data_IF_706290971813
#
_entry.id   IF_706290971813
#
_cell.length_a   1.000
_cell.length_b   1.000
_cell.length_c   1.000
_cell.angle_alpha   90.00
_cell.angle_beta   90.00
_cell.angle_gamma   90.00
#
_symmetry.space_group_name_H-M   'P 1'
#
loop_
_entity.id
_entity.type
_entity.pdbx_description
1 polymer ?
#
# COMPACT_ATOMS: atom_id res chain seq x y z
N UNK A 1 -12.11 14.78 -0.45
CA UNK A 1 -11.43 14.67 -1.54
C UNK A 1 -10.18 15.37 -1.35
N UNK A 2 -8.95 14.99 -1.30
CA UNK A 2 -8.13 16.21 -1.26
C UNK A 2 -7.58 16.53 -2.75
N UNK A 3 -6.88 17.71 -2.70
CA UNK A 3 -6.53 19.18 -3.99
C UNK A 3 -5.78 17.69 -4.94
N UNK A 4 -4.91 16.45 -4.08
CA UNK A 4 -3.80 15.79 -4.65
C UNK A 4 -4.94 14.72 -5.76
N UNK A 5 -5.85 14.35 -4.99
CA UNK A 5 -7.31 13.21 -5.32
C UNK A 5 -7.68 13.88 -6.69
N UNK A 6 -8.26 14.88 -6.17
CA UNK A 6 -8.83 15.74 -7.97
C UNK A 6 -7.84 15.94 -9.09
N UNK A 7 -6.87 16.36 -8.86
CA UNK A 7 -5.43 16.11 -9.68
C UNK A 7 -5.29 14.80 -10.44
N UNK A 8 -5.24 13.37 -9.72
CA UNK A 8 -4.76 12.58 -10.02
C UNK A 8 -6.36 11.87 -10.53
N UNK A 9 -7.33 12.29 -10.70
CA UNK A 9 -8.91 11.94 -10.91
C UNK A 9 -9.01 12.27 -12.50
N UNK A 10 -8.44 14.33 -12.41
CA UNK A 10 -8.15 14.62 -13.50
C UNK A 10 -7.55 14.42 -14.69
N UNK A 11 -6.47 13.69 -14.24
CA UNK A 11 -5.12 12.81 -14.77
C UNK A 11 -5.67 11.92 -15.48
N UNK A 12 -6.06 10.95 -14.55
CA UNK A 12 -6.56 9.86 -15.13
C UNK A 12 -7.83 9.79 -15.97
N UNK A 13 -8.73 10.84 -16.30
CA UNK A 13 -9.96 11.75 -17.02
C UNK A 13 -9.51 11.91 -18.50
N UNK A 14 -8.21 12.13 -18.57
CA UNK A 14 -7.19 12.54 -20.33
C UNK A 14 -6.66 11.11 -20.11
N UNK A 15 -5.97 10.06 -19.41
CA UNK A 15 -5.49 9.09 -19.91
C UNK A 15 -4.18 8.99 -19.50
N UNK A 16 -4.24 10.07 -18.27
CA UNK A 16 -2.52 10.28 -18.41
C UNK A 16 -2.44 8.86 -16.54
N UNK A 17 -0.86 9.31 -16.71
CA UNK A 17 -0.75 8.25 -15.74
C UNK A 17 0.39 8.72 -14.72
N UNK A 18 -0.25 8.62 -13.58
CA UNK A 18 1.02 8.78 -12.25
C UNK A 18 1.20 8.00 -11.78
N UNK A 19 3.02 7.56 -11.81
CA UNK A 19 3.24 6.46 -10.96
C UNK A 19 4.76 7.17 -9.92
N UNK A 20 4.70 7.25 -8.58
CA UNK A 20 6.15 6.75 -8.02
C UNK A 20 7.33 6.52 -8.28
N UNK A 21 8.54 6.93 -8.27
CA UNK A 21 9.69 6.36 -8.84
C UNK A 21 10.79 7.15 -7.68
N UNK A 22 10.99 6.11 -6.15
CA UNK A 22 11.80 6.97 -5.28
C UNK A 22 11.25 8.07 -5.04
N UNK A 23 11.74 9.16 -5.48
CA UNK A 23 11.49 10.32 -4.71
C UNK A 23 10.40 11.30 -6.07
N UNK A 24 10.78 10.26 -7.10
CA UNK A 24 10.16 11.16 -8.46
C UNK A 24 8.90 10.65 -8.78
N UNK A 25 8.01 11.65 -9.48
CA UNK A 25 7.06 11.42 -10.09
C UNK A 25 7.31 11.25 -11.65
N UNK A 26 6.59 9.91 -12.07
CA UNK A 26 6.67 9.35 -13.62
C UNK A 26 5.71 9.71 -14.24
N UNK A 27 5.15 10.58 -14.74
CA UNK A 27 4.40 11.15 -15.76
C UNK A 27 3.81 10.50 -16.94
N UNK A 28 3.21 9.76 -17.48
CA UNK A 28 2.72 9.32 -19.06
C UNK A 28 1.70 10.00 -19.12
N UNK A 29 1.97 11.24 -20.54
CA UNK A 29 0.46 11.08 -21.10
C UNK A 29 -0.05 10.13 -21.91
N UNK A 30 -1.62 10.38 -22.29
CA UNK A 30 -2.15 8.88 -22.52
C UNK A 30 -2.09 9.62 -23.89
N UNK A 31 -3.50 9.61 -24.60
CA UNK A 31 -3.80 10.11 -25.89
C UNK A 31 -4.02 11.51 -25.90
N UNK A 32 -4.38 12.18 -24.82
CA UNK A 32 -4.30 13.83 -24.51
C UNK A 32 -3.13 14.22 -24.64
N UNK A 33 -2.86 15.16 -24.58
CA UNK A 33 -1.99 15.84 -23.89
C UNK A 33 -2.05 16.64 -22.42
N UNK A 34 -0.82 16.72 -21.64
CA UNK A 34 -1.25 17.03 -20.37
C UNK A 34 -0.97 18.58 -20.38
N UNK A 35 -1.97 19.51 -20.09
CA UNK A 35 -2.40 20.55 -20.04
C UNK A 35 -1.06 21.02 -18.93
N UNK A 36 -0.38 22.49 -19.45
CA UNK A 36 0.98 22.75 -18.42
C UNK A 36 0.20 23.54 -17.07
N UNK A 37 -1.16 23.42 -16.77
CA UNK A 37 -1.80 24.07 -15.43
C UNK A 37 -1.46 22.69 -14.64
N UNK A 38 -1.79 21.77 -15.40
CA UNK A 38 -1.56 20.26 -14.16
C UNK A 38 -0.36 19.97 -14.49
N UNK A 39 0.45 20.17 -15.17
CA UNK A 39 1.51 19.96 -14.97
C UNK A 39 2.45 20.93 -13.50
N UNK A 40 2.19 22.28 -13.88
CA UNK A 40 2.03 23.18 -12.43
C UNK A 40 2.13 22.44 -11.20
N UNK A 41 0.39 21.99 -10.78
CA UNK A 41 -0.09 21.91 -10.42
C UNK A 41 0.39 20.43 -9.52
N UNK A 42 0.85 19.28 -10.55
CA UNK A 42 2.06 18.33 -10.02
C UNK A 42 2.73 18.41 -9.93
N UNK A 43 3.83 19.59 -10.00
CA UNK A 43 5.10 20.37 -9.24
C UNK A 43 4.65 20.92 -7.63
N UNK A 44 3.21 21.39 -7.60
CA UNK A 44 3.06 22.08 -6.49
C UNK A 44 2.62 21.07 -5.23
N UNK A 45 2.41 20.06 -5.19
CA UNK A 45 1.70 19.15 -4.94
C UNK A 45 2.49 17.76 -5.04
N UNK A 46 3.77 17.57 -5.35
CA UNK A 46 4.81 16.80 -5.40
C UNK A 46 4.74 15.92 -4.10
N UNK A 47 5.15 16.60 -3.01
CA UNK A 47 5.17 16.10 -1.82
C UNK A 47 4.09 14.99 -1.45
N UNK A 48 2.72 15.60 -1.43
CA UNK A 48 1.81 14.95 -1.04
C UNK A 48 1.25 14.00 -2.17
N UNK A 49 1.82 14.17 -3.23
CA UNK A 49 0.86 13.23 -4.15
C UNK A 49 2.02 11.96 -4.01
N UNK A 50 3.16 12.23 -3.67
CA UNK A 50 4.18 10.76 -3.78
C UNK A 50 4.17 9.84 -2.49
N UNK A 51 3.41 10.95 -1.40
CA UNK A 51 2.90 10.13 0.01
C UNK A 51 0.96 9.51 -0.54
N UNK A 52 0.80 9.83 -0.91
CA UNK A 52 -0.53 9.32 -1.07
C UNK A 52 -0.11 7.51 -2.30
N UNK A 53 0.18 8.01 -3.48
CA UNK A 53 0.76 6.79 -4.29
C UNK A 53 1.20 6.14 -3.38
N UNK A 54 2.21 6.42 -2.79
CA UNK A 54 3.45 5.35 -2.05
C UNK A 54 2.83 4.90 -1.15
N UNK A 55 1.78 5.12 -0.26
CA UNK A 55 0.81 4.24 0.93
C UNK A 55 0.16 3.57 0.06
N UNK A 56 -0.58 4.42 -1.37
CA UNK A 56 -1.60 3.19 -2.44
C UNK A 56 -0.39 1.80 -2.54
N UNK A 57 0.40 2.21 -3.38
CA UNK A 57 1.25 0.96 -3.69
C UNK A 57 1.62 -0.34 -1.90
N UNK A 58 1.52 0.40 -1.31
CA UNK A 58 2.39 -0.07 0.39
C UNK A 58 0.84 -1.25 0.52
N UNK A 59 -0.25 -0.65 0.29
CA UNK A 59 -1.51 -0.82 0.43
C UNK A 59 -1.78 -2.36 -0.49
N UNK A 60 -1.91 -1.84 -1.88
CA UNK A 60 -1.85 -2.76 -3.18
C UNK A 60 -1.26 -3.63 -2.81
N UNK A 61 0.18 -4.23 -2.51
CA UNK A 61 1.17 -4.95 -2.35
C UNK A 61 0.71 -5.77 -1.10
N UNK A 62 0.41 -5.37 0.11
CA UNK A 62 -0.59 -6.18 0.72
C UNK A 62 -1.30 -7.15 0.85
N UNK A 63 -2.15 -6.31 0.48
CA UNK A 63 -3.27 -6.84 -0.40
C UNK A 63 -2.97 -8.17 -1.18
N UNK A 64 -2.31 -8.26 -2.46
CA UNK A 64 -1.58 -8.69 -3.03
C UNK A 64 -0.82 -10.14 -2.91
N UNK A 65 -0.32 -9.84 -1.21
CA UNK A 65 1.21 -10.57 -0.85
C UNK A 65 0.41 -10.79 0.65
N UNK A 66 -1.24 -11.67 0.68
CA UNK A 66 -1.74 -12.38 2.07
C UNK A 66 -0.37 -13.22 2.37
N UNK A 67 -0.78 -13.52 4.27
CA UNK A 67 0.01 -14.48 4.72
C UNK A 67 -0.68 -15.23 5.57
N UNK A 68 -1.52 -16.36 4.61
CA UNK A 68 -2.14 -17.06 5.28
C UNK A 68 -1.09 -18.18 6.60
N UNK A 69 -2.10 -18.23 7.63
CA UNK A 69 -1.48 -19.36 8.46
C UNK A 69 -2.59 -20.38 9.28
N UNK A 70 -1.64 -21.38 9.95
CA UNK A 70 -2.51 -22.50 10.41
C UNK A 70 -3.23 -21.87 11.81
N UNK A 71 -4.77 -22.60 11.91
CA UNK A 71 -5.02 -21.76 12.89
C UNK A 71 -4.75 -22.55 14.57
N UNK A 72 -4.91 -21.68 15.64
CA UNK A 72 -4.34 -21.95 17.17
C UNK A 72 -3.23 -22.00 17.32
N UNK A 73 -2.28 -21.21 16.22
CA UNK A 73 -0.72 -20.62 16.70
C UNK A 73 -0.89 -19.13 15.90
N UNK A 74 -0.12 -18.19 16.77
CA UNK A 74 0.07 -16.47 16.09
C UNK A 74 1.17 -16.90 15.14
N UNK A 75 0.73 -16.62 13.98
CA UNK A 75 1.89 -16.12 13.15
C UNK A 75 3.12 -15.72 13.47
N UNK A 76 3.13 -13.90 13.76
CA UNK A 76 4.26 -13.26 14.71
C UNK A 76 4.95 -14.27 15.34
N UNK A 77 4.62 -14.60 16.59
CA UNK A 77 5.61 -15.41 17.54
C UNK A 77 5.56 -16.55 17.82
N UNK A 78 4.52 -17.06 16.91
CA UNK A 78 4.36 -18.46 17.09
C UNK A 78 4.24 -19.41 18.19
N UNK A 79 3.63 -18.79 19.30
CA UNK A 79 3.21 -19.32 20.37
C UNK A 79 1.97 -19.74 20.10
N UNK A 80 1.37 -21.25 20.47
CA UNK A 80 0.14 -21.25 20.64
C UNK A 80 -0.72 -20.94 21.31
N UNK A 81 -2.17 -21.11 20.71
CA UNK A 81 -3.62 -20.03 21.31
C UNK A 81 -3.14 -20.89 23.01
N UNK A 82 -3.83 -19.73 24.48
CA UNK A 82 -4.41 -20.47 25.16
C UNK A 82 -5.27 -19.93 25.52
N UNK A 83 -6.27 -20.11 26.98
CA UNK A 83 -6.86 -19.46 27.78
C UNK A 83 -7.11 -17.70 27.84
N UNK A 84 -6.00 -17.62 28.09
CA UNK A 84 -5.36 -16.06 28.57
C UNK A 84 -5.17 -15.15 27.24
N UNK A 85 -4.48 -15.90 26.10
CA UNK A 85 -4.13 -15.30 25.07
C UNK A 85 -4.38 -16.03 23.63
N UNK A 86 -5.69 -15.64 23.11
CA UNK A 86 -6.25 -16.23 22.14
C UNK A 86 -6.09 -15.62 20.48
N UNK A 87 -6.30 -16.69 19.84
CA UNK A 87 -5.66 -16.09 18.45
C UNK A 87 -6.58 -16.06 17.27
N UNK A 88 -6.73 -14.86 17.02
CA UNK A 88 -8.21 -14.48 16.14
C UNK A 88 -7.46 -14.32 14.50
N UNK A 89 -8.44 -14.63 13.86
CA UNK A 89 -7.79 -14.72 12.13
C UNK A 89 -8.36 -13.46 11.59
N UNK A 90 -7.34 -12.80 11.08
CA UNK A 90 -6.88 -11.42 10.12
C UNK A 90 -7.17 -11.93 8.90
N UNK A 91 -7.97 -10.70 7.89
CA UNK A 91 -7.84 -11.23 6.58
C UNK A 91 -9.66 -11.28 6.49
N UNK A 92 -10.11 -10.63 5.09
CA UNK A 92 -11.65 -10.97 4.84
C UNK A 92 -12.05 -11.98 3.97
N UNK A 93 -11.08 -12.82 3.56
CA UNK A 93 -11.09 -13.75 2.04
C UNK A 93 -10.81 -14.92 2.84
N UNK A 94 -11.85 -15.96 2.35
CA UNK A 94 -11.81 -17.75 3.04
C UNK A 94 -10.58 -18.18 1.94
N UNK A 95 -9.42 -18.53 3.48
CA UNK A 95 -8.03 -19.28 2.89
C UNK A 95 -7.20 -18.24 2.93
N UNK A 96 -7.31 -16.63 3.32
CA UNK A 96 -6.45 -16.10 3.28
C UNK A 96 -5.70 -15.43 4.59
N UNK A 97 -6.53 -16.18 5.78
CA UNK A 97 -6.55 -15.56 7.18
C UNK A 97 -5.05 -16.53 7.67
N UNK A 98 -4.82 -14.59 8.40
CA UNK A 98 -3.45 -14.88 9.23
C UNK A 98 -4.15 -15.26 10.95
N UNK A 99 -3.41 -16.08 11.73
CA UNK A 99 -3.56 -16.05 12.86
C UNK A 99 -2.99 -15.41 13.86
N UNK A 100 -3.20 -14.67 14.91
CA UNK A 100 -2.48 -13.85 15.56
C UNK A 100 -3.13 -13.42 16.61
N UNK A 101 -2.52 -13.25 17.57
CA UNK A 101 -2.81 -12.54 18.95
C UNK A 101 -3.26 -11.35 18.91
N UNK A 102 -4.10 -10.35 19.36
CA UNK A 102 -4.46 -9.27 19.31
C UNK A 102 -3.42 -8.34 19.37
N UNK A 103 -1.98 -8.46 20.57
CA UNK A 103 -1.20 -7.47 20.57
C UNK A 103 -0.15 -8.24 19.65
N UNK A 104 -0.01 -9.11 19.10
CA UNK A 104 0.92 -9.24 18.06
C UNK A 104 0.43 -8.33 16.46
N UNK A 105 -0.59 -8.35 16.66
CA UNK A 105 -1.20 -7.53 15.33
C UNK A 105 -0.26 -6.04 14.67
N UNK A 106 0.10 -5.46 15.67
CA UNK A 106 0.79 -4.20 15.40
C UNK A 106 2.14 -4.62 14.65
N UNK A 107 2.95 -5.40 15.09
CA UNK A 107 4.23 -5.50 15.34
C UNK A 107 4.82 -6.24 13.91
N UNK A 108 3.17 -7.31 13.82
CA UNK A 108 3.22 -7.78 12.75
C UNK A 108 3.04 -7.32 11.25
N UNK A 109 2.00 -6.38 11.46
CA UNK A 109 1.81 -5.49 9.88
C UNK A 109 2.52 -4.05 9.96
N UNK A 110 3.64 -3.82 11.22
CA UNK A 110 4.60 -3.24 10.72
C UNK A 110 5.72 -3.46 9.96
N UNK A 111 6.03 -5.24 10.19
CA UNK A 111 7.03 -5.79 9.51
C UNK A 111 7.27 -5.62 8.38
N UNK A 112 5.48 -6.60 8.12
CA UNK A 112 4.58 -6.73 6.69
C UNK A 112 5.04 -5.41 5.98
N UNK A 113 4.72 -3.98 6.39
CA UNK A 113 4.75 -2.49 5.41
C UNK A 113 6.13 -2.71 5.44
N UNK A 114 7.18 -3.29 6.11
CA UNK A 114 8.35 -2.83 6.14
C UNK A 114 8.73 -3.27 4.82
N UNK A 115 8.91 -4.57 4.83
CA UNK A 115 8.87 -5.91 4.16
C UNK A 115 8.41 -5.31 2.48
N UNK A 116 7.34 -4.88 1.96
CA UNK A 116 6.71 -4.72 1.00
C UNK A 116 7.33 -3.07 1.17
N UNK A 117 7.55 -2.01 1.48
CA UNK A 117 8.21 -1.04 0.91
C UNK A 117 9.90 -1.46 0.40
N UNK A 118 10.53 -2.63 0.98
CA UNK A 118 11.64 -3.09 0.52
C UNK A 118 11.56 -3.49 -0.94
N UNK A 119 10.32 -4.11 -0.94
CA UNK A 119 10.16 -5.43 -2.52
C UNK A 119 9.84 -3.94 -3.45
N UNK A 120 8.88 -2.96 -3.13
CA UNK A 120 8.49 -2.18 -4.06
C UNK A 120 9.77 -0.77 -4.53
N UNK A 121 10.62 -1.32 -3.27
CA UNK A 121 12.13 -0.13 -3.95
C UNK A 121 12.97 -0.87 -4.80
N UNK A 122 13.03 -2.14 -4.53
CA UNK A 122 13.62 -3.17 -5.56
C UNK A 122 13.26 -2.95 -6.93
N UNK A 123 12.12 -2.97 -7.09
CA UNK A 123 11.36 -3.32 -8.69
C UNK A 123 10.57 -2.30 -9.53
N UNK A 124 11.76 -0.51 -8.10
CA UNK A 124 11.52 0.31 -9.16
C UNK A 124 13.16 0.93 -9.58
N UNK A 125 13.79 -0.21 -9.46
CA UNK A 125 15.17 0.87 -9.57
C UNK A 125 15.19 0.52 -11.29
#
# INVERSE_FOLDING_TARGET
>A
MTAAHHLLDGLAAIGATVRPRGNELVVRAGEKPIPGSMIKQLRQSKADLLHILTEKQLLDWLDRHPCPSPAGSCAYCGKTETADATVVPFGVEQGSHTWLHSECWHAWHLQRREHAARQLAADGG
#
